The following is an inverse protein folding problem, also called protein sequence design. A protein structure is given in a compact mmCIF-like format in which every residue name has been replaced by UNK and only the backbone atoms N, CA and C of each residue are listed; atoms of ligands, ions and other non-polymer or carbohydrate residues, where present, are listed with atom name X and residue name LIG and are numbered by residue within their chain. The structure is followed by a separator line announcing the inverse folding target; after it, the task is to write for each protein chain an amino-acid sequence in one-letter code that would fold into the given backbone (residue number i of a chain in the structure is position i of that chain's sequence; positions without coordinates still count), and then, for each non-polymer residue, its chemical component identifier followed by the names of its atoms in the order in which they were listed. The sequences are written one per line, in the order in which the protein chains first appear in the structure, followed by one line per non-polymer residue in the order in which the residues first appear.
data_IF_563858152514
#
_entry.id   IF_563858152514
#
_cell.length_a   1.000
_cell.length_b   1.000
_cell.length_c   1.000
_cell.angle_alpha   90.00
_cell.angle_beta   90.00
_cell.angle_gamma   90.00
#
_symmetry.space_group_name_H-M   'P 1'
#
loop_
_entity.id
_entity.type
_entity.pdbx_description
1 polymer ?
#
# COMPACT_ATOMS: atom_id res chain seq x y z
N UNK A 1 4.89 -9.53 13.86
CA UNK A 1 4.41 -8.21 13.02
C UNK A 1 4.22 -6.28 13.57
N UNK A 2 4.55 -5.50 12.26
CA UNK A 2 4.29 -4.52 12.65
C UNK A 2 3.10 -4.08 11.83
N UNK A 3 2.12 -3.37 12.30
CA UNK A 3 0.81 -2.99 11.46
C UNK A 3 0.65 -1.48 11.34
N UNK A 4 0.97 -1.17 9.73
CA UNK A 4 0.85 0.28 9.45
C UNK A 4 -0.81 1.06 10.14
N UNK A 5 -1.30 1.96 9.71
CA UNK A 5 -2.25 2.95 9.13
C UNK A 5 -2.94 2.40 10.92
N UNK A 6 -2.37 2.71 11.98
CA UNK A 6 -2.96 3.00 12.98
C UNK A 6 -3.95 1.39 13.28
N UNK A 7 -3.15 0.31 12.72
CA UNK A 7 -3.18 -1.36 13.35
C UNK A 7 -4.56 -1.45 12.35
N UNK A 8 -4.61 -0.90 11.15
CA UNK A 8 -5.96 -0.81 10.66
C UNK A 8 -5.61 -0.63 8.62
N UNK A 9 -4.52 -0.98 8.33
CA UNK A 9 -4.32 -1.40 7.01
C UNK A 9 -5.25 -2.39 5.96
N UNK A 10 -6.44 -2.46 5.73
CA UNK A 10 -7.60 -3.19 5.31
C UNK A 10 -6.96 -4.16 4.30
N UNK A 11 -6.04 -3.85 3.59
CA UNK A 11 -5.35 -3.93 2.47
C UNK A 11 -4.57 -5.41 2.79
N UNK A 12 -3.96 -4.88 4.20
CA UNK A 12 -2.68 -6.14 4.82
C UNK A 12 -3.36 -7.26 5.55
N UNK A 13 -4.77 -6.14 5.74
CA UNK A 13 -5.83 -7.46 6.51
C UNK A 13 -6.28 -8.44 5.48
N UNK A 14 -6.65 -8.23 4.74
CA UNK A 14 -7.44 -8.88 3.87
C UNK A 14 -6.44 -10.05 3.44
N UNK A 15 -5.18 -9.57 2.99
CA UNK A 15 -4.13 -10.24 2.77
C UNK A 15 -4.22 -11.49 3.06
N UNK A 16 -3.83 -11.14 5.03
CA UNK A 16 -3.90 -12.53 5.88
C UNK A 16 -5.25 -13.23 6.18
N UNK A 17 -5.89 -12.54 6.03
CA UNK A 17 -7.86 -13.27 6.32
C UNK A 17 -7.90 -14.32 4.91
N UNK A 18 -7.75 -13.58 3.67
CA UNK A 18 -8.12 -14.60 2.22
C UNK A 18 -6.81 -15.68 2.63
N UNK A 19 -6.03 -15.83 3.59
CA UNK A 19 -4.86 -16.71 3.25
C UNK A 19 -5.20 -17.71 4.51
N UNK A 20 -6.13 -17.44 5.63
CA UNK A 20 -6.08 -18.19 6.43
C UNK A 20 -4.89 -17.77 7.83
N UNK A 21 -4.07 -16.67 7.43
CA UNK A 21 -3.15 -16.45 8.71
C UNK A 21 -3.53 -16.01 10.13
N UNK A 22 -3.63 -16.00 10.85
CA UNK A 22 -3.62 -15.45 11.90
C UNK A 22 -2.25 -14.39 12.24
N UNK A 23 -2.22 -13.05 12.08
CA UNK A 23 -1.71 -12.37 12.97
C UNK A 23 -0.88 -11.78 13.84
N UNK A 24 -0.19 -12.11 14.37
CA UNK A 24 0.69 -11.42 15.55
C UNK A 24 1.04 -10.36 16.24
N UNK A 25 0.14 -9.39 15.77
CA UNK A 25 0.40 -8.03 16.11
C UNK A 25 1.13 -7.69 16.93
N UNK A 26 2.34 -6.66 16.98
CA UNK A 26 3.37 -6.54 18.39
C UNK A 26 2.89 -5.22 18.33
N UNK A 27 3.89 -4.54 17.31
CA UNK A 27 3.53 -3.41 17.33
C UNK A 27 2.59 -2.39 16.13
N UNK A 28 2.12 -1.12 16.46
CA UNK A 28 1.32 -0.42 15.49
C UNK A 28 1.75 1.19 15.11
N UNK A 29 1.62 1.20 14.20
CA UNK A 29 2.30 2.70 13.59
C UNK A 29 1.33 3.39 12.62
N UNK A 30 1.34 4.86 12.84
CA UNK A 30 0.55 5.85 12.14
C UNK A 30 0.75 5.74 10.45
N UNK A 31 2.30 5.56 10.21
CA UNK A 31 2.33 5.67 9.01
C UNK A 31 4.01 4.91 8.24
N UNK A 32 3.52 4.40 7.21
CA UNK A 32 4.50 3.92 6.62
C UNK A 32 5.86 3.96 7.07
N UNK A 33 6.37 4.95 6.67
CA UNK A 33 7.80 5.68 7.23
C UNK A 33 8.04 5.04 9.00
N UNK A 34 7.16 5.54 9.62
CA UNK A 34 7.46 4.67 10.94
C UNK A 34 7.72 3.04 10.86
N UNK A 35 6.83 2.67 10.04
CA UNK A 35 7.14 1.57 10.00
C UNK A 35 8.52 0.54 9.65
N UNK A 36 9.22 1.74 8.51
CA UNK A 36 10.21 1.12 7.80
C UNK A 36 11.19 1.42 9.04
N UNK A 37 11.16 2.32 9.18
CA UNK A 37 12.45 2.66 10.34
C UNK A 37 12.58 1.55 11.20
N UNK A 38 11.78 1.01 11.70
CA UNK A 38 11.20 0.31 12.93
C UNK A 38 12.17 -1.42 12.15
N UNK A 39 11.44 -1.73 11.07
CA UNK A 39 12.38 -2.84 11.04
C UNK A 39 13.90 -2.44 10.27
N UNK A 40 13.92 -1.46 10.21
CA UNK A 40 15.73 -1.18 9.81
C UNK A 40 16.24 -1.57 11.08
N UNK A 41 15.70 -1.20 12.08
CA UNK A 41 16.18 -1.72 14.34
C UNK A 41 15.93 -2.81 14.26
N UNK A 42 15.33 -3.81 13.56
CA UNK A 42 15.17 -5.52 13.91
C UNK A 42 14.31 -5.40 15.02
N UNK A 43 12.85 -4.72 15.04
CA UNK A 43 11.86 -4.44 15.90
C UNK A 43 10.70 -5.58 15.26
N UNK A 44 10.55 -6.19 13.81
CA UNK A 44 10.03 -7.10 13.48
C UNK A 44 10.01 -6.92 12.09
N UNK A 45 8.88 -7.41 11.26
CA UNK A 45 8.42 -7.23 9.61
C UNK A 45 7.00 -7.01 9.88
N UNK A 46 6.58 -6.31 8.28
CA UNK A 46 5.50 -5.91 7.80
C UNK A 46 5.47 -6.27 6.28
N UNK A 47 3.93 -5.77 6.12
CA UNK A 47 3.60 -6.69 4.42
C UNK A 47 3.14 -4.99 3.92
N UNK A 48 4.05 -4.33 2.99
CA UNK A 48 3.56 -2.71 2.12
C UNK A 48 3.41 -3.08 0.72
N UNK A 49 2.62 -2.39 0.20
CA UNK A 49 2.54 -1.99 -1.09
C UNK A 49 4.21 -1.40 -1.53
N UNK A 50 4.37 -2.25 -2.90
CA UNK A 50 5.67 -2.23 -3.01
C UNK A 50 5.68 -0.61 -4.26
N UNK A 51 5.02 -0.25 -4.39
CA UNK A 51 4.88 1.45 -4.71
C UNK A 51 4.90 2.37 -3.44
N UNK A 52 5.08 2.13 -2.35
CA UNK A 52 4.98 2.70 -1.06
C UNK A 52 6.24 2.18 -0.63
N UNK A 53 7.18 1.94 -1.29
CA UNK A 53 8.65 1.17 -0.40
C UNK A 53 9.62 1.45 -1.47
N UNK A 54 9.04 1.48 -3.21
CA UNK A 54 10.05 1.54 -4.06
C UNK A 54 11.19 2.66 -4.06
N UNK A 55 11.00 3.65 -3.57
CA UNK A 55 11.63 4.65 -3.49
C UNK A 55 12.88 4.82 -2.02
N UNK A 56 11.97 4.26 -1.02
CA UNK A 56 12.92 4.62 -0.17
C UNK A 56 14.21 3.82 0.42
N UNK A 57 15.23 4.18 0.66
CA UNK A 57 16.47 3.55 0.54
C UNK A 57 16.85 3.31 2.30
N UNK A 58 16.34 2.34 2.28
CA UNK A 58 16.40 1.73 3.56
C UNK A 58 17.21 0.66 3.96
N UNK A 59 17.56 0.06 4.72
CA UNK A 59 18.33 -1.17 4.91
C UNK A 59 17.36 -2.00 5.84
N UNK A 60 16.57 -2.62 4.83
CA UNK A 60 15.68 -3.62 4.84
C UNK A 60 15.69 -4.69 3.40
N UNK A 61 15.46 -5.91 4.07
CA UNK A 61 15.19 -6.93 3.02
C UNK A 61 13.68 -6.99 2.51
N UNK A 62 13.11 -7.03 1.26
CA UNK A 62 12.28 -7.17 0.52
C UNK A 62 12.09 -8.56 0.10
N UNK A 63 10.80 -9.29 -0.01
CA UNK A 63 10.55 -10.47 -0.23
C UNK A 63 9.19 -10.56 -0.97
N UNK A 64 9.24 -10.99 -1.94
CA UNK A 64 7.61 -11.14 -2.52
C UNK A 64 6.70 -11.52 -2.13
N UNK A 65 5.35 -11.45 -1.13
CA UNK A 65 4.42 -12.34 -1.31
C UNK A 65 4.07 -13.20 -2.17
N UNK A 66 3.85 -14.77 -1.99
CA UNK A 66 3.66 -15.74 -2.36
C UNK A 66 2.50 -16.37 -1.71
N UNK A 67 1.53 -16.80 -2.77
CA UNK A 67 0.79 -16.06 -3.72
C UNK A 67 1.16 -14.84 -4.15
N UNK A 68 1.33 -13.59 -5.21
CA UNK A 68 1.30 -12.68 -5.63
C UNK A 68 -0.18 -12.17 -5.25
N UNK A 69 -0.01 -11.02 -4.19
CA UNK A 69 -1.44 -10.52 -4.04
C UNK A 69 -0.76 -8.88 -4.71
N UNK A 70 -1.91 -7.94 -5.27
CA UNK A 70 -2.25 -7.01 -6.14
C UNK A 70 -3.44 -6.22 -5.50
N UNK A 71 -2.82 -5.08 -5.23
CA UNK A 71 -4.22 -3.86 -5.17
C UNK A 71 -4.56 -3.27 -6.94
N UNK A 72 -5.55 -2.42 -6.57
CA UNK A 72 -6.10 -1.87 -7.54
C UNK A 72 -6.10 -0.37 -7.34
N UNK A 73 -5.54 1.01 -8.14
CA UNK A 73 -6.04 2.06 -7.46
C UNK A 73 -6.81 2.67 -8.46
N UNK A 74 -7.47 3.56 -7.96
CA UNK A 74 -8.33 3.96 -8.81
C UNK A 74 -8.38 5.43 -8.29
N UNK A 75 -9.31 6.31 -9.46
CA UNK A 75 -9.57 7.57 -9.47
C UNK A 75 -11.60 7.68 -8.88
N UNK A 76 -11.70 8.12 -7.84
CA UNK A 76 -13.07 8.62 -7.31
C UNK A 76 -13.21 10.18 -7.81
N UNK A 77 -14.74 9.79 -8.22
CA UNK A 77 -15.00 11.15 -8.53
C UNK A 77 -16.81 10.64 -8.52
N UNK A 78 -17.61 12.12 -7.94
CA UNK A 78 -19.27 11.45 -7.88
C UNK A 78 -19.82 11.41 -9.12
N UNK A 79 -19.67 12.02 -10.49
CA UNK A 79 -20.18 11.53 -11.74
C UNK A 79 -18.67 11.57 -13.05
N UNK A 80 -18.53 10.89 -13.39
CA UNK A 80 -17.41 11.11 -14.84
C UNK A 80 -18.93 12.44 -15.43
N UNK A 81 -19.89 11.44 -16.01
CA UNK A 81 -20.71 12.60 -16.99
C UNK A 81 -20.69 14.09 -16.84
N UNK A 82 -21.05 14.12 -15.27
CA UNK A 82 -21.06 15.63 -14.94
C UNK A 82 -19.83 16.68 -14.64
N UNK A 83 -18.65 15.54 -14.66
CA UNK A 83 -17.36 16.04 -14.00
C UNK A 83 -17.02 17.54 -15.36
N UNK A 84 -16.35 18.36 -14.94
CA UNK A 84 -15.84 19.46 -15.26
C UNK A 84 -14.65 19.21 -16.44
N UNK A 85 -14.50 19.72 -17.56
CA UNK A 85 -13.55 19.93 -18.60
C UNK A 85 -12.19 19.61 -18.18
N UNK A 86 -11.92 20.33 -17.14
CA UNK A 86 -10.72 20.25 -16.15
C UNK A 86 -10.43 18.81 -15.29
N UNK A 87 -10.95 18.53 -14.40
CA UNK A 87 -11.61 17.10 -13.68
C UNK A 87 -11.67 16.21 -15.24
N UNK A 88 -12.10 15.90 -16.34
CA UNK A 88 -12.15 14.77 -16.91
C UNK A 88 -10.43 15.21 -17.77
N UNK A 89 -9.55 15.91 -17.89
CA UNK A 89 -8.39 16.20 -18.99
C UNK A 89 -7.79 15.77 -17.55
N UNK A 90 -7.42 15.96 -16.35
CA UNK A 90 -6.98 15.17 -15.28
C UNK A 90 -6.95 13.80 -15.18
N UNK A 91 -8.25 13.47 -15.16
CA UNK A 91 -8.20 11.61 -15.05
C UNK A 91 -7.78 11.22 -16.34
N UNK A 92 -7.97 11.87 -17.80
CA UNK A 92 -7.17 11.31 -18.72
C UNK A 92 -5.57 10.80 -18.64
N UNK A 93 -4.98 12.38 -17.97
CA UNK A 93 -3.64 12.55 -17.98
C UNK A 93 -3.24 11.61 -16.80
N UNK A 94 -4.02 11.71 -15.56
CA UNK A 94 -3.77 10.49 -14.76
C UNK A 94 -3.62 8.82 -15.13
N UNK A 95 -4.83 8.55 -15.73
CA UNK A 95 -4.91 6.79 -16.08
C UNK A 95 -3.90 7.11 -16.81
N UNK A 96 -3.25 7.86 -17.85
CA UNK A 96 -2.09 7.23 -18.78
C UNK A 96 -0.97 7.47 -17.88
N UNK A 97 -0.62 8.27 -16.86
CA UNK A 97 0.37 8.18 -16.15
C UNK A 97 0.42 7.07 -14.94
N UNK A 98 -0.31 6.42 -14.86
CA UNK A 98 -0.42 5.35 -13.52
C UNK A 98 -0.43 4.34 -14.39
N UNK A 99 -0.68 4.11 -15.44
CA UNK A 99 -0.51 2.96 -16.32
C UNK A 99 1.11 2.45 -16.32
N UNK A 100 1.74 3.20 -16.38
CA UNK A 100 3.17 3.64 -16.99
C UNK A 100 4.28 3.15 -15.79
N UNK A 101 3.58 3.01 -14.50
CA UNK A 101 3.77 2.60 -13.04
C UNK A 101 3.79 1.00 -13.07
N UNK A 102 3.05 0.24 -13.81
CA UNK A 102 3.09 -0.60 -13.73
C UNK A 102 4.49 -1.66 -14.09
#
# INVERSE_FOLDING_TARGET
FIMPALGRDDDVVSLFERNGIKLNIHFTTLENFATMAMIEKGLGMSVMNNLITEKWNCDVVKIPVDPPSRITLGLAVPSYKQASPAVKRFIKYAVERLKKIE
#
